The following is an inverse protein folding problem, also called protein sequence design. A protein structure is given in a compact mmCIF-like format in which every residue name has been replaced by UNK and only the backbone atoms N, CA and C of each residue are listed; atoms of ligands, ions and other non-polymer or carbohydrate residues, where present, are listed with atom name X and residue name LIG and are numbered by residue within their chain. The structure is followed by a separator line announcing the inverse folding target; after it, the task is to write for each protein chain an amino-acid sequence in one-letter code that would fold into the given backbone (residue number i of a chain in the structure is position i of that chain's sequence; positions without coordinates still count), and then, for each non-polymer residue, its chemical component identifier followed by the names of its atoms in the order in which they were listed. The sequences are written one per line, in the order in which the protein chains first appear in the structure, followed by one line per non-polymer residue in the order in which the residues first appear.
data_IF_394755039170
#
_entry.id   IF_394755039170
#
_cell.length_a   1.000
_cell.length_b   1.000
_cell.length_c   1.000
_cell.angle_alpha   90.00
_cell.angle_beta   90.00
_cell.angle_gamma   90.00
#
_symmetry.space_group_name_H-M   'P 1'
#
loop_
_entity.id
_entity.type
_entity.pdbx_description
1 polymer ?
#
# COMPACT_ATOMS: atom_id res chain seq x y z
N UNK A 1 -9.01 -8.34 -11.47
CA UNK A 1 -8.27 -7.53 -11.45
C UNK A 1 -8.82 -6.39 -12.36
N UNK A 2 -9.01 -5.32 -11.42
CA UNK A 2 -9.32 -3.59 -12.38
C UNK A 2 -7.98 -2.89 -12.97
N UNK A 3 -7.08 -3.32 -13.24
CA UNK A 3 -5.70 -2.96 -14.10
C UNK A 3 -5.10 -1.63 -13.27
N UNK A 4 -5.08 -1.80 -12.21
CA UNK A 4 -4.97 -0.76 -11.33
C UNK A 4 -3.18 -0.83 -10.89
N UNK A 5 -2.56 -1.96 -10.94
CA UNK A 5 -1.28 -2.41 -10.97
C UNK A 5 -0.46 -3.78 -11.30
N UNK A 6 0.63 -3.85 -12.17
CA UNK A 6 1.11 -5.03 -13.09
C UNK A 6 1.21 -6.30 -12.05
N UNK A 7 1.36 -6.39 -11.18
CA UNK A 7 1.68 -7.22 -10.14
C UNK A 7 1.04 -7.02 -8.70
N UNK A 8 0.38 -7.92 -7.92
CA UNK A 8 0.20 -7.87 -6.68
C UNK A 8 -0.47 -9.78 -6.28
N UNK A 9 0.10 -9.52 -4.96
CA UNK A 9 0.67 -11.33 -4.59
C UNK A 9 -0.05 -11.15 -3.35
N UNK A 10 -1.20 -11.58 -2.77
CA UNK A 10 -1.62 -11.57 -1.42
C UNK A 10 -0.76 -12.73 -0.93
N UNK A 11 0.26 -12.69 0.17
CA UNK A 11 0.94 -13.90 0.49
C UNK A 11 0.40 -14.48 1.58
N UNK A 12 -0.29 -13.73 2.67
CA UNK A 12 -0.64 -13.93 3.86
C UNK A 12 -1.44 -15.82 3.67
N UNK A 13 -1.79 -16.41 3.27
CA UNK A 13 -2.30 -17.16 3.15
C UNK A 13 -1.01 -18.48 3.18
N UNK A 14 -0.05 -18.33 1.96
CA UNK A 14 0.89 -18.98 1.88
C UNK A 14 1.79 -19.10 3.22
N UNK A 15 1.62 -17.89 3.56
CA UNK A 15 2.21 -17.94 5.17
C UNK A 15 1.86 -18.07 6.24
N UNK A 16 0.45 -18.89 5.99
CA UNK A 16 -0.50 -18.71 7.49
C UNK A 16 -0.41 -17.88 8.50
N UNK A 17 -0.50 -16.50 7.73
CA UNK A 17 -0.49 -15.24 8.66
C UNK A 17 -1.97 -15.48 9.22
N UNK A 18 -2.20 -15.07 10.64
CA UNK A 18 -3.22 -14.86 11.25
C UNK A 18 -4.16 -13.62 11.52
N UNK A 19 -2.57 -12.71 12.14
CA UNK A 19 -3.30 -11.26 12.88
C UNK A 19 -2.34 -10.46 12.07
N UNK A 20 -1.74 -10.75 10.54
CA UNK A 20 -1.19 -9.61 9.61
C UNK A 20 -1.73 -9.92 8.13
N UNK A 21 -2.16 -8.99 7.55
CA UNK A 21 -2.10 -9.43 6.25
C UNK A 21 -0.92 -8.80 5.27
N UNK A 22 -0.36 -9.01 4.46
CA UNK A 22 0.65 -8.82 3.58
C UNK A 22 0.40 -9.01 1.87
N UNK A 23 0.80 -8.14 1.18
CA UNK A 23 0.96 -8.07 0.17
C UNK A 23 2.00 -7.20 -0.03
N UNK A 24 2.00 -8.78 -1.80
CA UNK A 24 3.21 -7.54 -2.33
C UNK A 24 2.86 -6.90 -3.60
N UNK A 25 3.69 -6.14 -3.97
CA UNK A 25 3.29 -5.40 -5.59
C UNK A 25 4.51 -4.83 -6.28
N UNK A 26 4.66 -4.92 -7.41
CA UNK A 26 5.05 -4.15 -8.48
C UNK A 26 4.52 -3.12 -9.02
N UNK A 27 4.62 -1.99 -9.07
CA UNK A 27 4.33 -0.88 -9.95
C UNK A 27 5.07 -0.15 -10.74
N UNK A 28 4.28 -0.01 -12.58
CA UNK A 28 4.67 0.45 -13.08
C UNK A 28 4.70 2.24 -13.17
N UNK A 29 5.05 3.40 -13.15
CA UNK A 29 5.05 4.50 -13.21
C UNK A 29 2.96 5.06 -13.85
N UNK A 30 2.49 5.32 -12.76
CA UNK A 30 0.67 5.49 -13.45
C UNK A 30 -0.18 4.66 -12.53
N UNK A 31 0.50 2.88 -12.15
CA UNK A 31 -0.17 2.19 -11.84
C UNK A 31 -0.46 2.56 -9.80
N UNK A 32 -1.77 2.03 -9.51
CA UNK A 32 -1.62 1.99 -7.83
C UNK A 32 -2.34 1.27 -7.02
N UNK A 33 -1.47 1.10 -5.64
CA UNK A 33 -1.94 0.09 -4.68
C UNK A 33 -3.42 -0.30 -4.49
N UNK A 34 -4.32 0.84 -5.03
CA UNK A 34 -5.73 0.26 -4.40
C UNK A 34 -6.64 1.05 -5.48
N UNK A 35 -7.90 0.86 -5.61
CA UNK A 35 -8.59 1.32 -6.31
C UNK A 35 -8.94 3.21 -6.33
N UNK A 36 -8.49 3.84 -4.84
CA UNK A 36 -8.69 4.72 -4.84
C UNK A 36 -8.31 5.14 -3.45
N UNK A 37 -8.74 6.52 -2.95
CA UNK A 37 -8.45 6.88 -1.47
C UNK A 37 -9.11 6.34 -0.91
N UNK A 38 -8.87 5.55 0.33
CA UNK A 38 -10.22 5.36 1.44
C UNK A 38 -8.79 5.01 2.42
N UNK A 39 -10.05 4.63 3.77
CA UNK A 39 -9.17 3.54 4.89
C UNK A 39 -9.65 2.95 5.52
N UNK A 40 -8.92 2.15 6.48
CA UNK A 40 -9.44 0.94 7.27
C UNK A 40 -9.97 1.51 8.58
N UNK A 41 -10.72 1.16 9.23
CA UNK A 41 -11.57 1.73 10.57
C UNK A 41 -10.99 1.17 11.36
N UNK A 42 -10.44 -0.42 11.33
CA UNK A 42 -10.11 -1.30 12.55
C UNK A 42 -8.52 -1.90 12.46
N UNK A 43 -7.91 -1.97 10.93
CA UNK A 43 -6.57 -2.02 11.11
C UNK A 43 -5.55 -0.81 10.52
N UNK A 44 -4.20 -1.12 11.29
CA UNK A 44 -3.43 0.13 10.74
C UNK A 44 -2.85 -0.74 9.66
N UNK A 45 -2.40 0.13 8.63
CA UNK A 45 -1.50 -0.42 7.30
C UNK A 45 -0.26 0.54 6.77
N UNK A 46 0.62 -0.39 6.71
CA UNK A 46 2.04 -0.02 6.98
C UNK A 46 2.63 0.05 5.23
N UNK A 47 2.85 0.23 4.54
CA UNK A 47 3.67 0.13 2.88
C UNK A 47 5.35 0.27 3.59
N UNK A 48 5.97 -0.63 3.15
CA UNK A 48 7.70 -0.84 2.65
C UNK A 48 8.14 -0.54 1.50
N UNK A 49 8.76 0.40 1.33
CA UNK A 49 9.38 0.43 -0.58
C UNK A 49 10.36 0.00 -0.50
N UNK A 50 10.54 -1.38 -1.04
CA UNK A 50 11.74 -2.09 -0.81
C UNK A 50 12.58 -1.78 -2.55
N UNK A 51 12.07 -0.73 -3.41
CA UNK A 51 12.68 -0.48 -4.29
C UNK A 51 11.96 0.70 -4.98
N UNK A 52 12.60 1.56 -5.98
CA UNK A 52 12.18 2.91 -6.84
C UNK A 52 11.34 3.71 -5.86
N UNK A 53 10.46 4.51 -5.99
CA UNK A 53 9.85 5.66 -5.38
C UNK A 53 8.18 5.25 -5.56
N UNK A 54 7.55 5.34 -4.11
CA UNK A 54 5.55 5.23 -4.18
C UNK A 54 5.81 6.88 -3.86
N UNK A 55 4.56 7.57 -4.29
CA UNK A 55 3.69 8.00 -3.67
C UNK A 55 2.42 8.20 -3.40
N UNK A 56 1.77 8.62 -2.31
CA UNK A 56 0.50 8.40 -1.52
C UNK A 56 0.03 9.31 -1.53
N UNK A 57 -1.35 9.77 -1.87
CA UNK A 57 -2.09 10.59 -1.22
C UNK A 57 -2.44 10.81 0.05
N UNK A 58 -2.24 11.24 0.64
CA UNK A 58 -2.62 11.52 2.15
C UNK A 58 -3.99 12.36 2.82
N UNK A 59 -4.57 12.23 3.43
CA UNK A 59 -5.65 13.07 4.49
C UNK A 59 -6.56 13.32 3.17
N UNK A 60 -7.36 14.44 3.73
CA UNK A 60 -8.64 14.65 2.67
C UNK A 60 -8.42 16.14 1.78
N UNK A 61 -7.20 16.57 2.41
CA UNK A 61 -6.33 17.19 1.18
C UNK A 61 -5.59 16.83 0.23
N UNK A 62 -5.47 15.30 0.05
CA UNK A 62 -4.48 14.98 -0.89
C UNK A 62 -2.81 15.17 -0.71
N UNK A 63 -2.37 15.48 0.33
CA UNK A 63 -0.81 15.60 0.85
C UNK A 63 -0.35 14.26 -0.35
N UNK A 64 0.59 14.97 -0.96
CA UNK A 64 1.41 13.92 -2.01
C UNK A 64 2.82 13.87 -1.11
N UNK A 65 2.91 12.23 -0.28
CA UNK A 65 4.34 11.80 0.47
C UNK A 65 4.69 10.72 -0.97
N UNK A 66 6.06 11.39 -1.31
CA UNK A 66 7.09 11.03 -1.33
C UNK A 66 7.83 9.22 -0.68
N UNK A 67 7.83 7.81 -1.02
CA UNK A 67 8.37 6.99 0.07
C UNK A 67 9.50 5.96 -1.51
N UNK A 68 10.96 6.45 -0.61
CA UNK A 68 11.76 6.02 -1.25
C UNK A 68 12.22 4.48 -0.85
N UNK A 69 13.05 4.29 -1.47
CA UNK A 69 13.71 2.76 -1.33
C UNK A 69 14.37 2.88 0.24
N UNK A 70 13.89 1.45 0.87
CA UNK A 70 14.28 1.30 1.90
C UNK A 70 13.38 2.36 3.64
N UNK A 71 12.49 3.10 2.92
CA UNK A 71 11.91 3.44 3.44
C UNK A 71 10.16 2.88 3.58
N UNK A 72 9.27 3.42 4.67
CA UNK A 72 7.90 2.97 5.42
C UNK A 72 7.12 4.25 5.83
N UNK A 73 6.00 3.98 4.89
CA UNK A 73 4.96 4.75 5.74
C UNK A 73 3.56 3.87 6.39
N UNK A 74 3.18 4.39 7.54
CA UNK A 74 2.28 3.55 7.86
C UNK A 74 0.60 4.66 8.27
N UNK A 75 -0.19 4.03 8.05
CA UNK A 75 -1.75 4.71 8.14
C UNK A 75 -2.08 4.09 9.32
N UNK A 76 -2.69 5.26 10.46
CA UNK A 76 -3.82 4.44 11.78
C UNK A 76 -5.20 4.49 11.19
N UNK A 77 -5.61 3.69 11.84
CA UNK A 77 -7.08 3.35 11.83
C UNK A 77 -8.84 4.44 11.83
N UNK A 78 -8.89 4.10 10.33
CA UNK A 78 -9.47 5.39 10.16
C UNK A 78 -8.67 6.64 9.69
N UNK A 79 -7.06 6.57 9.59
CA UNK A 79 -6.49 7.93 9.05
C UNK A 79 -6.91 7.75 7.29
#
# INVERSE_FOLDING_TARGET
PMGVHDIRKPVSRALGTDHVAMNYFELAPGDAFSGGLHTHDDQEEVFYVRSGTATFEVGRDRERVAVGPDEAIRFAPGE
#
